data_IF_101753186917
#
_entry.id   IF_101753186917
#
_cell.length_a   1.000
_cell.length_b   1.000
_cell.length_c   1.000
_cell.angle_alpha   90.00
_cell.angle_beta   90.00
_cell.angle_gamma   90.00
#
_symmetry.space_group_name_H-M   'P 1'
#
loop_
_entity.id
_entity.type
_entity.pdbx_description
1 polymer ?
#
# COMPACT_ATOMS: atom_id res chain seq x y z
N UNK A 1 -12.18 41.16 -32.69
CA UNK A 1 -11.46 40.99 -31.76
C UNK A 1 -11.78 40.78 -30.61
N UNK A 2 -13.32 40.55 -30.50
CA UNK A 2 -13.77 40.13 -29.01
C UNK A 2 -13.90 39.06 -28.58
N UNK A 3 -14.43 37.68 -29.65
CA UNK A 3 -14.33 36.34 -29.44
C UNK A 3 -12.90 35.45 -29.25
N UNK A 4 -11.74 36.43 -29.17
CA UNK A 4 -10.47 35.92 -29.08
C UNK A 4 -9.87 35.56 -27.90
N UNK A 5 -10.53 36.74 -26.52
CA UNK A 5 -10.32 36.72 -25.92
C UNK A 5 -11.05 36.16 -24.70
N UNK A 6 -11.64 35.63 -24.79
CA UNK A 6 -12.59 34.92 -24.25
C UNK A 6 -12.62 33.19 -24.00
N UNK A 7 -12.08 32.86 -25.45
CA UNK A 7 -11.58 31.58 -25.54
C UNK A 7 -10.25 31.28 -24.90
N UNK A 8 -9.12 32.43 -24.57
CA UNK A 8 -8.30 32.78 -23.47
C UNK A 8 -8.44 32.36 -22.00
N UNK A 9 -9.55 33.10 -21.40
CA UNK A 9 -9.95 32.71 -20.58
C UNK A 9 -10.46 31.47 -20.24
N UNK A 10 -11.13 30.89 -20.84
CA UNK A 10 -11.61 29.59 -20.34
C UNK A 10 -10.84 28.15 -20.45
N UNK A 11 -9.76 28.46 -21.58
CA UNK A 11 -8.94 27.81 -21.08
C UNK A 11 -8.04 27.49 -19.71
N UNK A 12 -7.90 28.75 -19.07
CA UNK A 12 -7.23 28.69 -18.11
C UNK A 12 -7.82 28.14 -16.42
N UNK A 13 -9.18 28.00 -16.81
CA UNK A 13 -10.02 27.54 -15.81
C UNK A 13 -10.06 26.04 -15.64
N UNK A 14 -9.57 25.38 -17.03
CA UNK A 14 -9.53 23.81 -17.38
C UNK A 14 -8.51 23.17 -16.83
N UNK A 15 -7.68 23.77 -15.94
CA UNK A 15 -6.64 22.20 -15.38
C UNK A 15 -7.53 21.65 -13.71
N UNK A 16 -7.74 20.93 -14.27
CA UNK A 16 -8.20 20.04 -13.30
C UNK A 16 -7.59 20.02 -12.19
N UNK A 17 -7.66 20.37 -10.93
CA UNK A 17 -6.84 19.84 -9.68
C UNK A 17 -6.53 18.78 -9.13
N UNK A 18 -6.02 17.88 -10.15
CA UNK A 18 -5.43 16.56 -9.29
C UNK A 18 -5.13 17.11 -7.82
N UNK A 19 -6.17 17.03 -7.01
CA UNK A 19 -5.61 17.20 -5.45
C UNK A 19 -4.88 15.87 -5.56
N UNK A 20 -3.43 15.95 -5.15
CA UNK A 20 -2.87 14.73 -5.21
C UNK A 20 -3.50 14.01 -3.77
N UNK A 21 -3.72 12.73 -3.52
CA UNK A 21 -4.50 12.28 -2.64
C UNK A 21 -3.52 11.31 -2.53
N UNK A 22 -2.81 11.65 -1.18
CA UNK A 22 -1.39 11.16 -0.66
C UNK A 22 -0.10 11.02 -1.43
N UNK A 23 0.40 12.53 -0.98
CA UNK A 23 2.37 12.41 -2.06
C UNK A 23 3.07 11.67 -1.12
N UNK A 24 2.90 10.34 -0.17
CA UNK A 24 3.72 9.58 0.19
C UNK A 24 2.80 8.04 -0.74
N UNK A 25 4.29 7.60 -1.29
CA UNK A 25 3.90 6.21 -2.05
C UNK A 25 3.73 5.24 -0.93
N UNK A 26 2.36 4.32 -0.89
CA UNK A 26 2.63 3.21 -0.53
C UNK A 26 3.49 2.36 -0.39
N UNK A 27 4.01 2.07 -1.45
CA UNK A 27 4.44 1.10 -2.03
C UNK A 27 3.59 0.49 -3.25
N UNK A 28 4.27 -0.44 -3.27
CA UNK A 28 3.59 -1.53 -4.98
C UNK A 28 3.76 -3.06 -4.89
N UNK A 29 3.03 -4.02 -5.03
CA UNK A 29 3.46 -5.16 -5.31
C UNK A 29 4.09 -5.22 -6.81
N UNK A 30 5.12 -5.60 -7.04
CA UNK A 30 5.99 -5.83 -8.32
C UNK A 30 6.14 -6.84 -8.92
N UNK A 31 6.10 -7.22 -9.93
CA UNK A 31 5.82 -8.57 -11.12
C UNK A 31 6.82 -8.04 -11.70
N UNK A 32 7.86 -9.01 -11.81
CA UNK A 32 8.98 -9.29 -12.74
C UNK A 32 9.93 -7.78 -12.74
N UNK A 33 10.01 -7.02 -11.59
CA UNK A 33 10.32 -5.82 -11.27
C UNK A 33 9.69 -4.44 -11.57
N UNK A 34 8.10 -4.61 -12.18
CA UNK A 34 7.40 -3.80 -12.79
C UNK A 34 6.22 -4.18 -11.54
N UNK A 35 5.88 -2.03 -11.54
CA UNK A 35 4.81 -2.09 -10.20
C UNK A 35 3.74 -2.27 -10.83
N UNK A 36 2.80 -3.71 -10.45
CA UNK A 36 1.53 -3.97 -11.12
C UNK A 36 0.89 -3.55 -10.31
N UNK A 37 0.50 -2.77 -8.69
CA UNK A 37 -0.16 -2.47 -8.16
C UNK A 37 -0.33 -2.14 -7.24
N UNK A 38 -0.48 -0.49 -6.61
CA UNK A 38 -0.18 0.31 -5.48
C UNK A 38 -0.89 -0.66 -4.14
N UNK A 39 -0.61 -0.73 -3.31
CA UNK A 39 -0.78 -0.97 -2.58
C UNK A 39 -2.22 0.09 -1.46
N UNK A 40 -3.14 -0.62 -1.04
CA UNK A 40 -4.41 -0.44 -0.09
C UNK A 40 -3.81 0.75 0.80
N UNK A 41 -4.98 1.79 0.76
CA UNK A 41 -4.92 2.35 2.47
C UNK A 41 -4.77 1.78 3.31
N UNK A 42 -3.68 2.26 4.20
CA UNK A 42 -3.72 1.35 5.54
C UNK A 42 -2.75 0.42 5.51
N UNK A 43 -2.09 -0.19 4.39
CA UNK A 43 -0.78 -0.85 4.49
C UNK A 43 0.33 -0.02 3.55
N UNK A 44 1.82 -0.86 3.65
CA UNK A 44 2.78 -0.44 2.97
C UNK A 44 3.55 -1.14 2.27
N UNK A 45 4.17 -1.14 0.84
CA UNK A 45 4.95 -1.94 0.28
C UNK A 45 5.89 -2.63 1.29
N UNK A 46 6.32 -4.12 1.37
CA UNK A 46 7.34 -4.64 1.75
C UNK A 46 7.86 -5.55 0.40
N UNK A 47 9.32 -5.48 0.55
CA UNK A 47 9.99 -6.24 -0.60
C UNK A 47 11.66 -7.21 0.11
N UNK A 48 11.97 -7.77 -0.86
CA UNK A 48 13.01 -8.54 0.23
C UNK A 48 14.13 -8.57 -1.22
N UNK A 49 14.09 -8.23 -2.38
CA UNK A 49 14.67 -8.34 -3.40
C UNK A 49 15.30 -9.75 -3.79
N UNK A 50 16.39 -10.26 -2.94
CA UNK A 50 16.53 -11.63 -2.47
C UNK A 50 17.36 -11.54 -1.54
N UNK A 51 16.62 -12.33 -0.49
CA UNK A 51 16.78 -11.98 0.88
C UNK A 51 16.02 -13.24 1.97
N UNK A 52 16.31 -13.10 3.18
CA UNK A 52 15.36 -13.63 4.17
C UNK A 52 13.80 -12.56 4.21
N UNK A 53 13.14 -13.28 4.70
CA UNK A 53 11.15 -12.52 4.58
C UNK A 53 11.45 -12.21 6.26
N UNK A 54 11.06 -10.98 6.27
CA UNK A 54 9.84 -11.11 7.55
C UNK A 54 8.87 -10.95 7.32
N UNK A 55 7.69 -12.22 7.67
CA UNK A 55 6.32 -12.60 7.40
C UNK A 55 5.68 -11.34 7.90
N UNK A 56 4.46 -11.36 7.50
CA UNK A 56 3.52 -9.93 7.69
C UNK A 56 3.46 -10.70 9.39
N UNK A 57 3.01 -9.54 10.68
CA UNK A 57 2.39 -9.26 11.60
C UNK A 57 0.76 -9.79 11.94
N UNK A 58 0.47 -10.69 11.80
CA UNK A 58 -1.05 -11.04 12.01
C UNK A 58 -1.67 -11.21 13.28
N UNK A 59 -2.62 -11.59 13.66
CA UNK A 59 -3.63 -11.88 14.90
C UNK A 59 -3.42 -13.19 15.32
N UNK A 60 -2.98 -13.73 14.59
CA UNK A 60 -2.14 -15.35 15.08
C UNK A 60 -0.74 -15.09 15.16
N UNK A 61 -0.19 -14.59 14.50
CA UNK A 61 1.30 -14.27 14.78
C UNK A 61 2.01 -12.92 14.99
N UNK A 62 1.46 -12.36 16.25
CA UNK A 62 2.11 -10.93 16.31
C UNK A 62 3.42 -10.36 16.18
N UNK A 63 3.66 -11.24 16.46
CA UNK A 63 5.35 -11.55 16.66
C UNK A 63 6.04 -12.08 15.55
N UNK A 64 6.03 -11.36 13.85
CA UNK A 64 6.65 -12.82 13.15
C UNK A 64 8.22 -12.65 13.49
N UNK A 65 9.28 -13.88 12.95
CA UNK A 65 10.10 -13.88 12.72
C UNK A 65 10.80 -14.26 12.25
N UNK A 66 12.14 -13.17 11.58
CA UNK A 66 12.72 -13.52 10.12
C UNK A 66 12.87 -15.18 9.42
N UNK A 67 12.00 -15.60 8.68
CA UNK A 67 12.36 -16.70 7.79
C UNK A 67 13.60 -17.25 7.78
N UNK A 68 14.03 -18.58 7.87
CA UNK A 68 15.52 -18.88 7.21
C UNK A 68 15.79 -19.05 5.77
N UNK A 69 14.77 -19.23 5.01
CA UNK A 69 14.88 -19.81 3.43
C UNK A 69 15.33 -18.07 3.33
N UNK A 70 16.07 -18.29 2.04
CA UNK A 70 16.30 -16.69 1.07
C UNK A 70 14.79 -17.21 0.06
N UNK A 71 14.41 -15.78 -0.24
CA UNK A 71 12.89 -15.98 -1.27
C UNK A 71 13.48 -14.54 -1.82
N UNK A 72 13.32 -14.58 -3.53
CA UNK A 72 13.76 -13.78 -4.54
C UNK A 72 12.45 -13.28 -5.36
N UNK A 73 12.49 -11.79 -5.63
CA UNK A 73 11.41 -11.54 -5.96
C UNK A 73 9.85 -11.36 -5.34
N UNK A 74 10.02 -11.48 -4.13
CA UNK A 74 8.71 -11.11 -3.01
C UNK A 74 8.76 -9.80 -3.19
N UNK A 75 7.48 -9.48 -3.21
CA UNK A 75 6.54 -8.46 -2.73
C UNK A 75 5.12 -8.41 -2.42
N UNK A 76 5.00 -7.60 -1.87
CA UNK A 76 3.76 -7.72 -1.01
C UNK A 76 3.21 -6.80 -0.42
N UNK A 77 2.35 -6.16 -0.11
CA UNK A 77 1.51 -4.90 0.74
C UNK A 77 1.00 -5.77 2.36
N UNK A 78 1.96 -4.83 3.15
CA UNK A 78 1.74 -4.71 5.00
C UNK A 78 1.10 -4.10 5.48
N UNK A 79 0.30 -4.28 6.78
CA UNK A 79 -0.52 -3.75 7.51
C UNK A 79 0.61 -2.60 7.81
N UNK A 80 0.06 -1.46 8.00
CA UNK A 80 0.88 -0.06 8.60
C UNK A 80 1.12 -0.67 10.05
N UNK A 81 2.24 0.09 10.83
CA UNK A 81 1.72 0.03 12.58
C UNK A 81 1.24 0.64 13.13
N UNK A 82 0.85 0.73 13.98
CA UNK A 82 0.65 -0.15 14.82
C UNK A 82 -0.47 -1.53 14.42
N UNK A 83 -0.81 -1.78 13.54
CA UNK A 83 -2.04 -3.36 13.25
C UNK A 83 -1.31 -3.86 13.03
N UNK A 84 -2.18 -5.23 12.82
CA UNK A 84 -1.71 -6.37 12.29
C UNK A 84 -2.90 -7.32 11.42
N UNK A 85 -2.68 -7.74 10.59
CA UNK A 85 -3.57 -8.31 9.75
C UNK A 85 -4.52 -9.29 10.28
N UNK A 86 -5.63 -9.63 10.28
CA UNK A 86 -6.88 -10.84 10.58
C UNK A 86 -6.91 -11.32 9.51
N UNK A 87 -6.28 -12.59 9.44
CA UNK A 87 -6.01 -13.55 8.20
C UNK A 87 -7.38 -13.98 7.89
N UNK A 88 -8.94 -13.99 8.83
CA UNK A 88 -9.82 -13.96 8.48
C UNK A 88 -10.83 -12.99 7.67
N UNK A 89 -10.82 -11.37 8.03
CA UNK A 89 -11.17 -10.58 7.03
C UNK A 89 -10.54 -10.23 6.13
N UNK A 90 -9.05 -10.60 6.26
CA UNK A 90 -8.20 -10.18 5.37
C UNK A 90 -7.61 -8.63 5.73
N UNK A 91 -8.20 -8.06 7.03
CA UNK A 91 -8.10 -6.49 7.21
C UNK A 91 -7.34 -6.15 8.17
N UNK A 92 -6.64 -5.38 7.81
CA UNK A 92 -5.48 -4.59 8.85
C UNK A 92 -6.80 -4.15 10.25
N UNK A 93 -6.64 -4.85 11.44
CA UNK A 93 -7.19 -4.16 12.40
C UNK A 93 -6.04 -4.00 13.41
N UNK A 94 -6.83 -3.09 14.68
CA UNK A 94 -6.16 -3.49 16.52
C UNK A 94 -5.49 -4.22 16.46
N UNK A 95 -4.30 -4.59 17.13
CA UNK A 95 -3.91 -5.94 18.04
C UNK A 95 -5.39 -6.31 18.76
N UNK A 96 -6.16 -5.60 19.63
CA UNK A 96 -7.16 -5.66 20.42
C UNK A 96 -8.11 -6.06 19.81
N UNK A 97 -8.28 -5.85 18.66
CA UNK A 97 -9.85 -6.31 17.86
C UNK A 97 -9.28 -7.71 16.93
N UNK A 98 -8.69 -8.06 17.63
CA UNK A 98 -8.52 -9.59 16.74
C UNK A 98 -9.61 -10.67 17.30
N UNK A 99 -9.98 -11.32 16.72
CA UNK A 99 -10.53 -12.14 17.20
C UNK A 99 -10.63 -13.44 17.86
N UNK A 100 -11.80 -13.03 18.95
CA UNK A 100 -11.05 -14.48 20.11
C UNK A 100 -11.00 -15.60 19.13
N UNK A 101 -10.59 -16.47 19.66
CA UNK A 101 -10.40 -18.07 19.60
C UNK A 101 -10.63 -18.89 20.20
N UNK A 102 -12.17 -19.30 20.41
CA UNK A 102 -12.90 -20.22 20.91
C UNK A 102 -11.99 -21.57 21.01
#
# INVERSE_FOLDING_TARGET
MKYLVFFFVLALVGLPTTTPTGTHSRGCIYILGRCSSECPVGTHGYATGCGRKMPEATCDAPNPVLEEGIICDYSACYCDPPTVRDTVSNKCVSPNDCPKKE
#
